data_IF_402427168572
#
_entry.id   IF_402427168572
#
_cell.length_a   1.000
_cell.length_b   1.000
_cell.length_c   1.000
_cell.angle_alpha   90.00
_cell.angle_beta   90.00
_cell.angle_gamma   90.00
#
_symmetry.space_group_name_H-M   'P 1'
#
loop_
_entity.id
_entity.type
_entity.pdbx_description
1 polymer ?
#
# COMPACT_ATOMS: atom_id res chain seq x y z
N UNK A 1 37.81 20.13 5.48
CA UNK A 1 36.89 20.40 4.99
C UNK A 1 36.06 20.04 3.02
N UNK A 2 35.04 19.53 2.87
CA UNK A 2 34.69 19.40 1.89
C UNK A 2 34.79 20.08 0.91
N UNK A 3 35.30 19.53 -0.75
CA UNK A 3 35.59 20.82 -1.78
C UNK A 3 34.24 20.67 -2.29
N UNK A 4 33.74 22.11 -2.57
CA UNK A 4 32.88 22.70 -2.97
C UNK A 4 32.03 21.81 -4.25
N UNK A 5 32.99 21.28 -5.33
CA UNK A 5 32.24 20.31 -5.82
C UNK A 5 31.85 19.21 -5.36
N UNK A 6 32.15 18.47 -4.13
CA UNK A 6 31.40 17.46 -2.96
C UNK A 6 30.18 17.94 -2.52
N UNK A 7 30.71 19.42 -2.17
CA UNK A 7 29.16 19.87 -1.42
C UNK A 7 28.10 19.27 -2.37
N UNK A 8 28.16 20.17 -3.19
CA UNK A 8 27.00 20.03 -4.49
C UNK A 8 26.72 18.51 -5.18
N UNK A 9 27.68 17.88 -5.30
CA UNK A 9 27.37 16.29 -5.56
C UNK A 9 26.33 15.87 -4.56
N UNK A 10 27.22 15.76 -3.22
CA UNK A 10 26.08 15.22 -2.33
C UNK A 10 24.59 16.45 -2.14
N UNK A 11 24.84 17.39 -2.22
CA UNK A 11 23.12 18.04 -2.22
C UNK A 11 22.25 17.18 -3.68
N UNK A 12 22.87 17.53 -4.86
CA UNK A 12 21.87 16.55 -5.50
C UNK A 12 21.43 15.10 -5.64
N UNK A 13 22.82 14.52 -5.19
CA UNK A 13 22.34 13.64 -4.97
C UNK A 13 21.44 12.67 -3.70
N UNK A 14 21.51 13.62 -2.79
CA UNK A 14 20.67 13.56 -1.42
C UNK A 14 19.06 13.97 -1.83
N UNK A 15 19.48 15.27 -2.06
CA UNK A 15 17.92 15.59 -2.50
C UNK A 15 16.99 16.33 -3.51
N UNK A 16 18.10 15.00 -4.82
CA UNK A 16 17.28 14.83 -6.29
C UNK A 16 17.07 13.60 -6.32
N UNK A 17 18.22 13.51 -6.53
CA UNK A 17 18.26 11.92 -7.27
C UNK A 17 17.70 10.27 -6.48
N UNK A 18 18.03 10.05 -5.14
CA UNK A 18 17.50 9.48 -4.24
C UNK A 18 15.77 9.66 -4.15
N UNK A 19 15.79 10.89 -3.55
CA UNK A 19 14.57 10.65 -3.33
C UNK A 19 13.35 10.81 -4.54
N UNK A 20 14.12 11.58 -5.91
CA UNK A 20 13.32 11.03 -7.59
C UNK A 20 12.80 9.81 -7.81
N UNK A 21 13.94 8.93 -7.49
CA UNK A 21 13.93 7.09 -7.21
C UNK A 21 12.94 6.91 -6.47
N UNK A 22 12.96 7.12 -5.33
CA UNK A 22 11.79 6.36 -4.44
C UNK A 22 10.37 7.21 -5.04
N UNK A 23 10.48 8.36 -4.95
CA UNK A 23 9.12 8.93 -5.26
C UNK A 23 8.68 8.62 -7.15
N UNK A 24 9.47 7.98 -8.09
CA UNK A 24 8.65 7.20 -9.48
C UNK A 24 8.56 6.06 -8.79
N UNK A 25 9.08 5.41 -7.55
CA UNK A 25 8.27 4.08 -7.16
C UNK A 25 6.98 4.05 -7.11
N UNK A 26 7.02 5.43 -6.66
CA UNK A 26 5.60 5.63 -5.49
C UNK A 26 4.47 5.87 -6.38
N UNK A 27 4.44 6.80 -7.45
CA UNK A 27 3.96 6.99 -8.51
C UNK A 27 3.64 6.04 -9.90
N UNK A 28 4.31 4.91 -9.92
CA UNK A 28 4.30 4.13 -11.04
C UNK A 28 3.11 3.43 -10.03
N UNK A 29 3.22 2.99 -8.87
CA UNK A 29 2.27 2.07 -7.62
C UNK A 29 0.76 2.58 -7.78
N UNK A 30 0.76 4.25 -7.73
CA UNK A 30 -0.32 5.11 -7.75
C UNK A 30 -0.52 4.81 -9.10
N UNK A 31 -0.01 5.04 -10.04
CA UNK A 31 -0.78 4.72 -11.80
C UNK A 31 -1.40 3.45 -11.75
N UNK A 32 -0.97 2.49 -11.81
CA UNK A 32 -1.19 1.33 -11.61
C UNK A 32 -2.60 0.48 -10.98
N UNK A 33 -2.41 1.44 -9.70
CA UNK A 33 -3.14 0.72 -8.85
C UNK A 33 -4.11 -0.44 -8.61
N UNK A 34 -3.25 -1.14 -8.62
CA UNK A 34 -3.49 -2.73 -8.46
C UNK A 34 -2.83 -3.41 -6.89
N UNK A 35 -3.52 -3.25 -6.08
CA UNK A 35 -2.72 -3.81 -5.04
C UNK A 35 -2.00 -5.74 -5.12
N UNK A 36 -2.34 -5.76 -6.02
CA UNK A 36 -1.94 -7.55 -6.41
C UNK A 36 -0.55 -7.39 -7.16
N UNK A 37 -0.26 -6.12 -7.50
CA UNK A 37 1.41 -5.88 -7.83
C UNK A 37 2.06 -5.88 -6.38
N UNK A 38 1.62 -6.25 -5.46
CA UNK A 38 2.12 -6.13 -4.20
C UNK A 38 3.51 -7.03 -4.03
N UNK A 39 4.32 -7.23 -3.56
CA UNK A 39 5.27 -8.30 -3.22
C UNK A 39 4.38 -9.11 -2.35
N UNK A 40 4.71 -10.22 -2.17
CA UNK A 40 4.28 -11.08 -1.23
C UNK A 40 4.24 -11.50 0.48
N UNK A 41 5.59 -11.03 0.36
CA UNK A 41 6.21 -10.08 2.05
C UNK A 41 5.70 -9.17 2.52
N UNK A 42 4.63 -8.67 1.36
CA UNK A 42 3.92 -6.92 2.13
C UNK A 42 2.78 -7.91 2.88
N UNK A 43 2.19 -8.41 1.21
CA UNK A 43 0.50 -9.16 1.44
C UNK A 43 0.42 -9.84 2.79
N UNK A 44 1.67 -10.92 2.89
CA UNK A 44 1.48 -11.66 3.98
C UNK A 44 1.49 -10.48 5.39
N UNK A 45 2.61 -9.48 5.44
CA UNK A 45 2.37 -8.86 6.46
C UNK A 45 0.81 -7.76 6.79
N UNK A 46 0.43 -7.78 5.68
CA UNK A 46 -0.97 -7.01 5.88
C UNK A 46 -2.09 -8.12 6.36
N UNK A 47 -1.92 -9.36 6.09
CA UNK A 47 -2.41 -11.00 6.43
C UNK A 47 -2.79 -10.91 8.07
N UNK A 48 -1.49 -10.74 8.42
CA UNK A 48 -0.81 -10.67 10.25
C UNK A 48 -1.65 -10.05 10.42
N UNK A 49 -1.11 -8.24 9.88
CA UNK A 49 -2.15 -6.91 10.52
C UNK A 49 -3.28 -7.34 10.41
N UNK A 50 -4.09 -8.25 10.25
CA UNK A 50 -5.34 -8.20 10.04
C UNK A 50 -6.20 -7.16 8.90
N UNK A 51 -5.38 -6.60 7.99
CA UNK A 51 -5.80 -5.68 6.67
C UNK A 51 -6.35 -6.51 6.20
N UNK A 52 -8.21 -5.58 6.23
CA UNK A 52 -8.91 -6.35 4.78
C UNK A 52 -8.79 -5.63 3.72
N UNK A 53 -8.29 -4.53 3.82
CA UNK A 53 -9.26 -3.13 2.49
C UNK A 53 -7.57 -3.56 2.31
N UNK A 54 -7.29 -4.02 1.21
CA UNK A 54 -5.96 -4.02 -0.24
C UNK A 54 -5.36 -2.73 -0.65
N UNK A 55 -6.53 -1.87 -1.23
CA UNK A 55 -6.03 -0.84 -1.95
C UNK A 55 -5.72 0.21 -0.83
N UNK A 56 -6.70 0.07 0.69
CA UNK A 56 -6.22 0.86 1.55
C UNK A 56 -4.79 0.52 2.01
N UNK A 57 -4.54 -0.77 2.19
CA UNK A 57 -2.73 -1.11 2.32
C UNK A 57 -1.78 -0.60 1.19
N UNK A 58 -2.23 -0.60 -0.03
CA UNK A 58 -1.39 0.23 -1.11
C UNK A 58 -1.26 1.69 -0.90
N UNK A 59 -2.47 2.63 -0.55
CA UNK A 59 -2.48 3.82 -0.40
C UNK A 59 -1.72 4.21 0.74
N UNK A 60 -1.63 3.62 2.02
CA UNK A 60 -0.80 3.42 2.63
C UNK A 60 1.05 3.62 2.55
N UNK A 61 1.21 2.12 1.78
CA UNK A 61 2.54 2.43 1.39
C UNK A 61 2.64 3.32 0.73
N UNK A 62 1.85 3.68 -0.68
CA UNK A 62 2.28 5.10 -1.49
C UNK A 62 2.60 5.97 -1.06
N UNK A 63 1.77 5.84 0.33
CA UNK A 63 1.35 7.68 0.92
C UNK A 63 3.06 7.75 2.10
N UNK A 64 3.34 6.73 2.36
CA UNK A 64 4.82 6.56 2.95
C UNK A 64 5.62 6.82 2.15
N UNK A 65 5.76 6.02 0.65
CA UNK A 65 7.16 6.67 -0.04
C UNK A 65 7.17 7.99 -0.30
N UNK A 66 6.17 8.58 -0.90
CA UNK A 66 5.51 9.83 -1.33
C UNK A 66 6.27 11.26 -0.31
N UNK A 67 5.70 10.87 1.12
CA UNK A 67 6.23 11.13 2.26
C UNK A 67 7.52 11.36 2.11
N UNK A 68 8.22 10.32 2.45
CA UNK A 68 9.99 10.07 2.54
C UNK A 68 10.42 10.77 1.62
N UNK A 69 9.99 10.69 0.35
CA UNK A 69 10.79 11.44 -0.68
C UNK A 69 10.79 12.87 -0.53
N UNK A 70 9.53 13.38 -0.45
CA UNK A 70 9.11 14.78 -0.14
C UNK A 70 9.86 15.35 0.91
N UNK A 71 9.93 14.52 2.17
CA UNK A 71 10.87 15.07 3.35
C UNK A 71 12.45 14.81 2.78
N UNK A 72 12.79 14.09 2.10
CA UNK A 72 14.06 13.84 1.52
C UNK A 72 14.72 15.19 1.04
N UNK A 73 13.73 15.52 0.03
CA UNK A 73 13.77 16.95 -0.97
C UNK A 73 13.89 18.38 0.06
N UNK A 74 13.00 18.11 1.04
CA UNK A 74 12.61 19.59 1.74
C UNK A 74 13.51 19.41 3.11
N UNK A 75 13.94 18.10 3.66
CA UNK A 75 14.52 18.24 5.27
C UNK A 75 15.52 17.24 4.76
N UNK A 76 17.10 17.52 4.63
CA UNK A 76 18.03 16.82 4.09
C UNK A 76 18.72 16.10 5.18
N UNK A 77 18.62 16.59 6.19
CA UNK A 77 19.32 15.68 7.36
C UNK A 77 17.93 14.66 8.33
N UNK A 78 16.89 14.72 8.05
CA UNK A 78 16.22 13.76 8.51
C UNK A 78 15.34 12.61 7.61
N UNK A 79 15.63 13.64 6.31
CA UNK A 79 14.79 12.82 4.96
C UNK A 79 15.79 11.83 4.57
N UNK A 80 17.37 12.42 5.01
CA UNK A 80 18.29 10.89 4.61
C UNK A 80 18.37 9.89 4.85
N UNK A 81 18.05 9.70 6.55
CA UNK A 81 17.80 8.92 7.60
C UNK A 81 16.56 8.12 7.36
N UNK A 82 15.51 8.93 6.78
CA UNK A 82 14.05 8.21 5.94
C UNK A 82 14.37 7.50 4.81
N UNK A 83 15.26 8.11 4.10
CA UNK A 83 15.32 7.44 2.56
C UNK A 83 16.11 6.00 2.66
N UNK A 84 17.56 6.41 3.59
CA UNK A 84 17.97 5.18 3.95
C UNK A 84 17.15 4.03 4.70
N UNK A 85 16.15 4.01 5.57
CA UNK A 85 15.27 3.32 6.29
C UNK A 85 14.66 3.22 5.19
N UNK A 86 14.30 3.39 4.40
CA UNK A 86 13.18 3.10 2.96
C UNK A 86 14.11 2.08 2.30
N UNK A 87 14.99 2.86 1.79
CA UNK A 87 15.90 1.60 1.13
C UNK A 87 16.16 0.25 1.45
N UNK A 88 16.27 0.32 2.60
CA UNK A 88 16.59 -1.01 2.95
C UNK A 88 15.41 -1.86 3.44
N UNK A 89 14.37 -1.13 3.68
CA UNK A 89 13.13 -1.84 3.32
C UNK A 89 12.91 -2.59 2.45
N UNK A 90 13.16 -1.81 1.21
CA UNK A 90 13.64 -2.13 -0.32
C UNK A 90 13.99 -3.07 -0.31
N UNK A 91 15.37 -3.57 -0.24
CA UNK A 91 16.18 -4.42 -0.40
C UNK A 91 15.77 -5.67 0.53
N UNK A 92 15.29 -5.34 1.85
CA UNK A 92 14.94 -6.63 2.55
C UNK A 92 13.60 -7.00 1.54
N UNK A 93 12.87 -6.77 1.13
CA UNK A 93 11.81 -7.12 0.53
C UNK A 93 12.20 -7.86 -0.77
N UNK A 94 12.98 -7.06 -1.45
CA UNK A 94 13.78 -7.62 -2.80
C UNK A 94 14.29 -8.46 -2.16
N UNK A 95 14.97 -8.82 -1.27
CA UNK A 95 15.78 -9.85 -0.68
C UNK A 95 15.06 -11.38 -0.64
N UNK A 96 14.31 -11.01 0.09
CA UNK A 96 12.91 -12.18 0.51
C UNK A 96 12.24 -12.48 -0.52
N UNK A 97 11.88 -11.88 -1.32
CA UNK A 97 11.12 -12.29 -2.70
C UNK A 97 12.24 -13.05 -3.70
N UNK A 98 13.55 -12.46 -3.75
CA UNK A 98 14.99 -13.06 -4.85
C UNK A 98 14.96 -14.79 -3.85
N UNK A 99 14.93 -14.48 -2.55
CA UNK A 99 14.84 -16.10 -2.00
C UNK A 99 13.62 -17.03 -2.10
N UNK A 100 12.92 -16.64 -2.61
CA UNK A 100 11.54 -17.40 -2.91
C UNK A 100 11.24 -17.59 -4.63
N UNK A 101 12.02 -17.15 -5.18
CA UNK A 101 12.21 -17.27 -6.75
C UNK A 101 11.51 -16.40 -7.71
N UNK A 102 11.02 -15.35 -7.29
CA UNK A 102 9.66 -14.58 -8.13
C UNK A 102 10.78 -14.28 -9.26
N UNK A 103 10.09 -14.28 -10.23
CA UNK A 103 10.29 -13.64 -11.58
C UNK A 103 10.31 -11.87 -11.34
N UNK A 104 9.50 -11.02 -11.03
CA UNK A 104 9.11 -9.88 -10.86
C UNK A 104 8.83 -9.29 -9.46
N UNK A 105 9.72 -8.13 -8.87
CA UNK A 105 9.43 -7.15 -7.11
C UNK A 105 8.27 -7.14 -7.16
N UNK A 106 7.49 -6.12 -8.18
CA UNK A 106 6.20 -5.73 -7.91
C UNK A 106 6.41 -4.16 -7.45
N UNK A 107 7.88 -3.78 -6.66
CA UNK A 107 8.49 -2.88 -5.97
C UNK A 107 7.86 -1.57 -7.19
N UNK A 108 7.85 -1.65 -8.09
CA UNK A 108 7.90 -0.70 -9.23
C UNK A 108 5.99 -0.69 -9.60
N UNK A 109 5.54 -1.50 -9.24
CA UNK A 109 4.21 -2.18 -9.72
C UNK A 109 4.02 -2.68 -11.11
N UNK A 110 3.44 -2.81 -12.14
CA UNK A 110 3.45 -3.80 -13.58
C UNK A 110 5.09 -3.32 -13.93
N UNK A 111 5.62 -2.22 -14.22
CA UNK A 111 6.65 -2.00 -14.71
C UNK A 111 8.04 -2.46 -14.26
N UNK A 112 7.84 -3.73 -13.41
CA UNK A 112 9.02 -4.48 -12.39
C UNK A 112 10.36 -4.98 -12.92
N UNK A 113 11.61 -4.28 -13.24
CA UNK A 113 12.29 -5.19 -13.34
C UNK A 113 12.62 -5.94 -12.93
N UNK A 114 13.96 -7.01 -13.47
CA UNK A 114 13.97 -8.11 -12.92
C UNK A 114 14.80 -8.02 -11.59
N UNK A 115 14.12 -8.67 -9.94
CA UNK A 115 14.88 -8.26 -8.67
C UNK A 115 16.29 -7.79 -8.66
N UNK A 116 17.16 -9.11 -9.27
CA UNK A 116 18.55 -8.50 -9.26
C UNK A 116 18.79 -7.19 -9.76
N UNK A 117 18.20 -6.90 -10.89
CA UNK A 117 18.83 -5.20 -11.13
C UNK A 117 17.85 -4.55 -10.16
N UNK A 118 16.74 -4.20 -9.83
CA UNK A 118 16.28 -3.85 -8.59
C UNK A 118 17.28 -3.80 -7.37
N UNK A 119 17.74 -4.92 -7.06
CA UNK A 119 18.53 -4.64 -5.84
C UNK A 119 19.53 -4.04 -6.00
N UNK A 120 20.36 -4.13 -7.11
CA UNK A 120 21.57 -3.33 -7.47
C UNK A 120 21.32 -2.21 -7.60
N UNK A 121 20.37 -1.43 -8.04
CA UNK A 121 20.16 -0.12 -8.11
C UNK A 121 19.68 0.65 -6.32
N UNK A 122 19.26 -0.60 -6.05
CA UNK A 122 18.81 0.39 -4.38
C UNK A 122 19.99 -0.32 -3.55
N UNK A 123 20.61 -1.04 -3.72
CA UNK A 123 21.64 -1.23 -2.95
C UNK A 123 23.02 -0.28 -3.54
N UNK A 124 22.85 0.12 -4.26
CA UNK A 124 24.11 1.19 -5.16
C UNK A 124 23.66 2.92 -4.14
N UNK A 125 22.08 2.87 -4.20
CA UNK A 125 21.72 4.20 -3.97
C UNK A 125 21.99 4.10 -2.76
N UNK A 126 21.92 3.12 -1.61
CA UNK A 126 22.05 3.29 -0.34
C UNK A 126 23.37 3.11 -0.08
N UNK A 127 24.37 2.92 -0.32
CA UNK A 127 25.87 2.92 -0.46
C UNK A 127 26.39 4.50 -0.51
N UNK A 128 25.66 4.50 -1.71
CA UNK A 128 26.00 6.24 -1.87
C UNK A 128 25.47 7.21 -1.13
N UNK A 129 24.55 7.01 -0.68
CA UNK A 129 23.71 7.51 0.51
C UNK A 129 24.46 7.52 1.73
N UNK A 130 24.93 6.62 1.79
CA UNK A 130 25.56 6.50 3.31
C UNK A 130 26.89 6.84 3.10
N UNK A 131 28.05 6.91 1.80
CA UNK A 131 28.92 7.37 2.05
C UNK A 131 29.02 8.83 1.82
N UNK A 132 28.20 9.57 1.01
CA UNK A 132 28.46 10.79 0.93
C UNK A 132 27.68 11.99 2.37
N UNK A 133 27.87 11.13 3.69
CA UNK A 133 27.58 12.27 4.51
C UNK A 133 26.41 13.04 4.28
N UNK A 134 26.00 13.98 5.99
CA UNK A 134 24.53 14.60 5.59
C UNK A 134 24.77 15.66 5.07
N UNK A 135 24.33 16.94 4.45
CA UNK A 135 24.37 18.01 3.54
C UNK A 135 24.26 18.84 5.03
N UNK A 136 25.50 20.11 5.05
CA UNK A 136 25.50 20.95 6.24
C UNK A 136 23.78 22.06 6.10
N UNK A 137 22.88 21.68 5.73
CA UNK A 137 21.80 22.44 5.56
C UNK A 137 20.68 22.66 6.69
N UNK A 138 20.35 23.63 7.62
CA UNK A 138 19.65 23.74 8.46
C UNK A 138 18.22 23.57 8.31
N UNK A 139 17.36 22.86 9.21
CA UNK A 139 15.86 23.17 8.76
C UNK A 139 15.51 24.55 8.44
N UNK A 140 14.93 25.05 8.68
CA UNK A 140 14.33 26.16 9.05
C UNK A 140 12.67 25.62 8.81
N UNK A 141 11.63 26.87 9.30
CA UNK A 141 10.33 26.24 9.92
C UNK A 141 9.26 26.28 8.80
N UNK A 142 9.37 27.08 7.73
CA UNK A 142 8.76 27.09 6.47
C UNK A 142 9.37 25.89 5.80
N UNK A 143 10.13 24.98 5.42
CA UNK A 143 10.88 24.36 4.85
C UNK A 143 10.19 23.10 5.70
N UNK A 144 9.55 22.86 6.81
CA UNK A 144 9.26 21.99 7.86
C UNK A 144 7.32 22.33 7.03
N UNK A 145 6.95 23.20 7.33
CA UNK A 145 5.40 23.74 6.54
C UNK A 145 5.01 23.17 5.51
N UNK A 146 6.18 23.45 4.71
CA UNK A 146 6.09 22.94 3.00
C UNK A 146 6.30 21.54 3.36
N UNK A 147 6.83 20.49 3.70
CA UNK A 147 7.26 19.16 3.59
C UNK A 147 5.84 18.72 4.46
N UNK A 148 5.22 19.35 5.55
CA UNK A 148 4.07 18.86 6.03
C UNK A 148 2.76 19.11 5.25
N UNK A 149 2.41 19.99 4.55
CA UNK A 149 1.12 19.91 3.59
C UNK A 149 1.58 19.52 2.30
N UNK A 150 2.80 19.18 2.15
CA UNK A 150 2.86 18.40 0.59
C UNK A 150 2.65 16.97 0.65
N UNK A 151 3.19 16.37 2.07
CA UNK A 151 3.10 15.00 2.27
C UNK A 151 1.94 14.96 3.02
N UNK A 152 1.05 15.75 3.08
CA UNK A 152 -0.78 15.07 3.25
C UNK A 152 -1.69 15.47 2.54
N UNK A 153 -1.15 15.92 0.94
CA UNK A 153 -1.28 16.45 0.18
C UNK A 153 -1.48 15.06 -0.87
N UNK A 154 0.14 14.01 -0.82
CA UNK A 154 0.14 13.21 -1.52
C UNK A 154 -0.64 12.07 -0.52
N UNK A 155 -1.05 12.41 0.80
CA UNK A 155 -1.52 10.69 1.24
C UNK A 155 -2.53 11.02 0.55
N UNK A 156 -3.45 12.27 0.82
CA UNK A 156 -4.89 12.36 0.07
C UNK A 156 -5.32 12.29 -1.06
N UNK A 157 -4.35 12.19 -1.99
CA UNK A 157 -4.09 11.92 -3.52
C UNK A 157 -4.11 10.24 -3.72
N UNK A 158 -3.42 9.76 -2.35
CA UNK A 158 -2.67 8.61 -2.64
C UNK A 158 -4.01 7.47 -2.05
N UNK A 159 -5.18 8.06 -1.68
CA UNK A 159 -6.24 7.95 -0.82
C UNK A 159 -7.61 8.19 -1.49
N UNK A 160 -7.31 9.33 -2.24
CA UNK A 160 -8.59 9.88 -3.06
C UNK A 160 -8.46 8.68 -4.41
N UNK A 161 -7.80 8.59 -5.07
CA UNK A 161 -7.16 7.61 -6.21
C UNK A 161 -7.36 6.23 -5.73
N UNK A 162 -7.48 5.71 -4.90
CA UNK A 162 -7.48 4.48 -4.44
C UNK A 162 -8.25 3.86 -3.74
N UNK A 163 -9.32 4.81 -3.72
CA UNK A 163 -10.83 4.60 -2.51
C UNK A 163 -11.44 3.35 -3.40
N UNK A 164 -11.76 2.35 -3.49
CA UNK A 164 -12.54 1.33 -3.73
C UNK A 164 -14.16 2.19 -3.68
N UNK A 165 -14.15 2.26 -5.07
CA UNK A 165 -15.81 3.01 -5.49
C UNK A 165 -16.64 1.72 -4.46
N UNK A 166 -17.02 1.76 -3.36
CA UNK A 166 -18.04 0.76 -2.70
C UNK A 166 -19.52 1.20 -4.02
N UNK A 167 -20.37 -0.20 -3.92
CA UNK A 167 -21.38 0.43 -4.54
C UNK A 167 -22.21 1.50 -4.22
N UNK A 168 -22.60 2.57 -4.26
CA UNK A 168 -23.38 3.68 -4.11
C UNK A 168 -24.55 2.95 -3.23
N UNK A 169 -24.68 3.21 -2.35
CA UNK A 169 -26.07 3.05 -1.81
C UNK A 169 -26.71 4.11 -2.09
N UNK A 170 -27.93 3.23 -2.79
CA UNK A 170 -28.92 4.31 -3.36
C UNK A 170 -29.05 5.32 -2.30
N UNK A 171 -29.19 6.26 -2.94
CA UNK A 171 -29.32 7.06 -1.55
C UNK A 171 -30.69 7.53 -1.36
N UNK A 172 -31.41 7.92 -0.02
CA UNK A 172 -32.84 7.31 0.42
C UNK A 172 -34.03 8.17 -0.89
N UNK A 173 -34.25 6.95 -1.10
CA UNK A 173 -35.69 7.29 -2.19
C UNK A 173 -36.24 8.12 -1.28
N UNK A 174 -36.66 9.65 -1.64
CA UNK A 174 -37.52 10.34 -0.98
C UNK A 174 -38.72 9.28 -1.62
N UNK A 175 -39.48 8.55 -1.57
CA UNK A 175 -41.01 8.19 -1.73
C UNK A 175 -41.34 8.96 -0.31
N UNK A 176 -41.85 10.18 -0.94
CA UNK A 176 -43.07 10.57 -0.10
C UNK A 176 -43.99 9.89 -0.62
N UNK A 177 -44.51 9.02 -0.02
CA UNK A 177 -45.93 8.13 0.06
C UNK A 177 -46.98 8.71 1.09
N UNK A 178 -47.66 9.60 1.15
CA UNK A 178 -48.78 10.01 2.00
C UNK A 178 -49.76 9.44 1.50
N UNK A 179 -49.74 8.28 2.36
CA UNK A 179 -51.39 7.45 2.65
C UNK A 179 -51.56 7.11 3.83
N UNK A 180 -52.94 7.35 4.59
CA UNK A 180 -53.01 7.70 6.10
C UNK A 180 -53.87 5.97 6.93
N UNK A 181 -53.05 5.38 7.76
CA UNK A 181 -53.87 5.08 8.97
C UNK A 181 -54.60 3.70 8.74
N UNK A 182 -54.60 2.39 9.39
CA UNK A 182 -55.83 1.75 9.28
C UNK A 182 -54.99 0.97 10.65
N UNK A 183 -55.57 0.53 11.69
CA UNK A 183 -55.33 -0.01 12.93
C UNK A 183 -55.65 -1.59 13.42
N UNK A 184 -55.30 -2.80 12.73
CA UNK A 184 -55.33 -3.69 13.71
C UNK A 184 -54.67 -4.96 13.35
N UNK A 185 -53.43 -5.36 13.56
CA UNK A 185 -53.66 -6.90 13.83
C UNK A 185 -51.96 -7.39 15.11
N UNK A 186 -52.13 -8.02 15.72
CA UNK A 186 -51.15 -8.47 16.68
C UNK A 186 -50.53 -9.37 15.76
N UNK A 187 -48.62 -9.36 15.21
CA UNK A 187 -48.07 -10.13 14.88
C UNK A 187 -47.10 -10.03 16.09
N UNK A 188 -46.94 -11.63 16.75
CA UNK A 188 -45.45 -11.80 17.45
C UNK A 188 -44.83 -11.77 16.95
N UNK A 189 -43.39 -10.82 17.20
CA UNK A 189 -42.65 -11.21 16.22
C UNK A 189 -41.45 -11.98 17.70
N UNK A 190 -41.47 -13.60 16.89
CA UNK A 190 -40.43 -14.19 17.51
C UNK A 190 -39.53 -14.15 16.93
N UNK A 191 -38.33 -13.41 18.04
CA UNK A 191 -36.68 -13.05 17.77
C UNK A 191 -36.41 -14.76 17.42
N UNK A 192 -36.21 -15.17 16.11
CA UNK A 192 -35.22 -16.00 15.66
C UNK A 192 -33.68 -15.45 15.60
N UNK A 193 -33.23 -15.92 16.58
CA UNK A 193 -31.80 -15.70 16.62
C UNK A 193 -31.45 -16.49 15.33
N UNK A 194 -30.81 -15.85 14.43
CA UNK A 194 -30.11 -16.23 13.00
C UNK A 194 -28.36 -16.74 13.54
N UNK A 195 -28.21 -18.08 13.41
CA UNK A 195 -26.96 -18.40 13.34
C UNK A 195 -26.05 -17.65 12.37
N UNK A 196 -25.03 -16.86 13.13
CA UNK A 196 -23.77 -15.84 13.01
C UNK A 196 -23.60 -16.17 11.70
N UNK A 197 -23.72 -15.79 10.46
CA UNK A 197 -23.29 -16.16 8.95
C UNK A 197 -22.23 -15.84 9.15
N UNK A 198 -20.96 -16.55 8.96
CA UNK A 198 -19.38 -16.09 8.82
C UNK A 198 -19.38 -15.26 8.13
N UNK A 199 -18.34 -13.79 9.10
CA UNK A 199 -18.10 -12.85 8.27
C UNK A 199 -17.72 -13.28 6.76
N UNK A 200 -18.16 -12.29 5.92
CA UNK A 200 -17.89 -12.33 4.43
C UNK A 200 -16.00 -12.70 4.55
N UNK A 201 -15.57 -13.18 3.41
CA UNK A 201 -14.21 -13.07 3.57
C UNK A 201 -13.38 -11.91 2.94
N UNK A 202 -12.87 -11.82 3.35
CA UNK A 202 -11.81 -10.43 3.02
C UNK A 202 -11.45 -10.57 1.17
N UNK A 203 -11.77 -9.15 0.87
CA UNK A 203 -11.84 -8.93 -0.44
C UNK A 203 -10.61 -9.68 -1.40
N UNK A 204 -9.60 -9.85 -0.63
CA UNK A 204 -8.82 -10.68 -1.45
C UNK A 204 -8.18 -12.03 -0.36
N UNK A 205 -7.65 -13.20 -0.80
CA UNK A 205 -7.07 -13.76 -0.08
C UNK A 205 -5.33 -14.17 -0.53
N UNK A 206 -4.59 -13.93 0.26
CA UNK A 206 -3.05 -14.37 0.20
C UNK A 206 -2.75 -15.80 1.29
N UNK A 207 -3.73 -17.01 1.33
CA UNK A 207 -2.84 -17.74 1.99
C UNK A 207 -2.34 -18.86 0.82
N UNK A 208 -1.31 -20.05 1.80
CA UNK A 208 -0.93 -20.76 0.99
C UNK A 208 -1.28 -21.89 -0.24
N UNK A 209 -1.15 -21.48 -1.00
CA UNK A 209 -2.33 -22.94 -1.95
C UNK A 209 -1.98 -24.24 -2.26
N UNK A 210 -0.86 -24.26 -1.54
CA UNK A 210 0.01 -25.84 -1.10
C UNK A 210 -0.77 -26.37 0.22
N UNK A 211 -1.39 -25.97 0.82
CA UNK A 211 -2.42 -26.68 1.96
C UNK A 211 -3.81 -26.98 1.21
N UNK A 212 -3.73 -26.43 0.02
CA UNK A 212 -5.02 -27.12 -0.65
C UNK A 212 -4.86 -28.32 -1.80
N UNK A 213 -3.57 -28.34 -2.14
CA UNK A 213 -3.12 -29.39 -2.96
C UNK A 213 -3.11 -31.12 -2.40
N UNK A 214 -4.26 -32.24 -3.11
CA UNK A 214 -4.46 -33.43 -2.34
C UNK A 214 -5.88 -33.30 -1.44
N UNK A 215 -6.58 -31.65 -1.14
CA UNK A 215 -7.70 -31.54 -0.57
C UNK A 215 -8.86 -31.65 -1.79
N UNK A 216 -9.55 -31.88 -1.39
CA UNK A 216 -11.09 -32.13 -1.90
C UNK A 216 -11.87 -31.06 -2.37
N UNK A 217 -11.93 -30.43 -3.01
CA UNK A 217 -13.05 -28.97 -3.47
C UNK A 217 -13.53 -28.64 -2.75
N UNK A 218 -14.33 -29.33 -1.86
CA UNK A 218 -15.59 -28.85 -0.79
C UNK A 218 -14.91 -28.85 0.54
N UNK A 219 -13.40 -28.89 0.36
CA UNK A 219 -12.47 -28.51 1.90
C UNK A 219 -11.53 -27.76 1.59
N UNK A 220 -11.31 -26.71 0.64
CA UNK A 220 -11.27 -25.59 0.43
C UNK A 220 -11.87 -24.27 1.03
N UNK A 221 -11.55 -23.56 2.19
CA UNK A 221 -12.05 -22.60 2.96
C UNK A 221 -12.59 -21.64 2.08
N UNK A 222 -12.04 -21.20 0.91
CA UNK A 222 -12.49 -20.23 -0.13
C UNK A 222 -13.48 -20.48 -0.86
N UNK A 223 -14.02 -21.78 -0.83
CA UNK A 223 -15.22 -22.20 -1.47
C UNK A 223 -16.33 -22.35 -0.86
N UNK A 224 -16.43 -22.27 0.23
CA UNK A 224 -17.19 -22.34 1.20
C UNK A 224 -18.57 -21.18 1.00
N UNK A 225 -18.00 -20.12 0.13
CA UNK A 225 -18.79 -19.05 -0.12
C UNK A 225 -19.35 -18.97 -1.26
N UNK A 226 -19.05 -20.01 -2.12
CA UNK A 226 -20.11 -19.86 -3.28
C UNK A 226 -20.94 -20.35 -3.00
N UNK A 227 -22.09 -19.84 -3.99
CA UNK A 227 -23.62 -20.61 -3.57
C UNK A 227 -23.46 -21.97 -3.76
N UNK A 228 -23.95 -23.01 -3.40
CA UNK A 228 -24.00 -24.35 -3.62
C UNK A 228 -24.47 -24.44 -5.11
N UNK A 229 -23.93 -24.86 -6.57
CA UNK A 229 -24.49 -25.12 -7.29
C UNK A 229 -25.29 -26.15 -7.56
N UNK A 230 -26.32 -25.91 -7.75
CA UNK A 230 -27.13 -27.88 -6.66
C UNK A 230 -26.76 -27.71 -8.41
N UNK A 231 -26.63 -29.46 -8.86
CA UNK A 231 -26.28 -30.37 -9.65
C UNK A 231 -27.63 -30.23 -10.71
N UNK A 232 -27.40 -30.25 -12.11
CA UNK A 232 -28.26 -30.36 -13.10
C UNK A 232 -29.35 -31.72 -12.78
#
# INVERSE_FOLDING_TARGET
MPTPRRARLTRLFVELLVPAWIATGAILKLVDGSPRTLPRSVLRLASELGVHDLHAWLAVLIGIELTVAIVAMTLPRIGRWLAAALLVVFIGVLATELARGASHCGCLGAWSPPPVVMLGIDATLLAALLALGAPPVRSSRRRVAVATVLSAAAFGLAFGRLRPHGPALPGPSQTADSTPNDPARPSSVSVTTTPHAPAMPRTWFAGDVQRWVGRRWQEIDLLRWLPAVEPP
#
